data_IF_895959050863
#
_entry.id   IF_895959050863
#
_cell.length_a   1.000
_cell.length_b   1.000
_cell.length_c   1.000
_cell.angle_alpha   90.00
_cell.angle_beta   90.00
_cell.angle_gamma   90.00
#
_symmetry.space_group_name_H-M   'P 1'
#
loop_
_entity.id
_entity.type
_entity.pdbx_description
1 polymer ?
#
# COMPACT_ATOMS: atom_id res chain seq x y z
N UNK A 1 13.52 -23.69 6.33
CA UNK A 1 13.15 -22.57 6.10
C UNK A 1 13.32 -21.85 4.91
N UNK A 2 12.94 -21.47 4.08
CA UNK A 2 12.97 -20.55 3.23
C UNK A 2 13.91 -19.56 2.95
N UNK A 3 14.98 -19.76 2.90
CA UNK A 3 16.40 -18.90 2.18
C UNK A 3 15.64 -17.54 1.59
N UNK A 4 15.83 -16.34 2.37
CA UNK A 4 15.08 -15.27 1.52
C UNK A 4 16.53 -14.01 1.73
N UNK A 5 16.73 -13.54 0.15
CA UNK A 5 17.82 -12.67 0.06
C UNK A 5 17.37 -10.87 0.57
N UNK A 6 18.93 -10.17 1.34
CA UNK A 6 18.01 -9.02 1.51
C UNK A 6 18.35 -8.41 0.43
N UNK A 7 17.60 -7.14 0.19
CA UNK A 7 17.19 -6.36 -0.85
C UNK A 7 17.64 -4.93 -0.38
N UNK A 8 17.61 -4.41 1.30
CA UNK A 8 17.25 -2.91 1.56
C UNK A 8 17.40 -2.93 3.13
N UNK A 9 18.37 -2.00 3.59
CA UNK A 9 18.18 -1.86 4.67
C UNK A 9 18.28 -0.94 4.98
N UNK A 10 18.40 0.05 6.20
CA UNK A 10 18.15 1.04 6.78
C UNK A 10 17.60 1.57 8.26
N UNK A 11 17.01 2.94 8.72
CA UNK A 11 16.33 3.24 9.57
C UNK A 11 15.16 3.71 9.22
N UNK A 12 14.12 3.69 10.51
CA UNK A 12 12.80 4.47 9.90
C UNK A 12 12.99 6.15 10.26
N UNK A 13 12.85 6.71 9.47
CA UNK A 13 12.99 8.23 9.93
C UNK A 13 12.25 9.22 10.33
N UNK A 14 12.39 10.04 11.05
CA UNK A 14 11.23 10.92 11.68
C UNK A 14 10.60 11.10 10.65
N UNK A 15 10.53 11.64 9.31
CA UNK A 15 9.80 12.08 8.22
C UNK A 15 8.90 11.08 7.76
N UNK A 16 9.32 9.49 8.01
CA UNK A 16 8.88 8.31 6.95
C UNK A 16 7.63 8.44 8.08
N UNK A 17 7.13 8.87 9.15
CA UNK A 17 6.17 8.69 10.17
C UNK A 17 5.15 9.21 9.87
N UNK A 18 4.40 9.09 9.93
CA UNK A 18 2.80 9.56 9.75
C UNK A 18 2.23 10.51 11.68
N UNK A 19 1.15 10.59 11.36
CA UNK A 19 0.27 11.64 12.77
C UNK A 19 0.12 10.52 13.98
N UNK A 20 0.36 9.05 13.66
CA UNK A 20 0.08 8.52 14.73
C UNK A 20 1.64 7.76 15.50
N UNK A 21 2.52 8.24 15.24
CA UNK A 21 4.19 7.95 15.30
C UNK A 21 4.85 6.79 15.01
N UNK A 22 4.10 6.48 13.73
CA UNK A 22 5.27 4.83 13.37
C UNK A 22 4.97 5.28 11.64
N UNK A 23 6.07 4.13 11.25
CA UNK A 23 6.29 4.59 9.63
C UNK A 23 4.76 4.76 8.71
N UNK A 24 4.48 5.38 8.15
CA UNK A 24 3.17 5.57 7.15
C UNK A 24 3.35 4.17 5.95
N UNK A 25 2.50 3.90 5.62
CA UNK A 25 1.93 2.46 4.89
C UNK A 25 2.39 3.29 3.73
N UNK A 26 2.75 4.28 2.97
CA UNK A 26 3.66 4.79 1.68
C UNK A 26 4.99 5.03 2.35
N UNK A 27 5.80 4.88 2.90
CA UNK A 27 6.86 4.89 3.42
C UNK A 27 7.47 3.79 3.16
N UNK A 28 6.59 2.35 3.67
CA UNK A 28 6.79 1.03 3.55
C UNK A 28 6.63 0.52 2.22
N UNK A 29 5.86 0.74 1.00
CA UNK A 29 5.92 0.70 0.11
C UNK A 29 7.12 1.74 -0.92
N UNK A 30 7.75 2.72 -0.56
CA UNK A 30 8.55 2.87 -0.91
C UNK A 30 9.58 2.54 -0.54
N UNK A 31 10.01 1.96 0.63
CA UNK A 31 11.22 1.26 1.01
C UNK A 31 11.16 0.08 0.22
N UNK A 32 10.14 -1.15 -0.01
CA UNK A 32 10.12 -2.04 -0.60
C UNK A 32 10.16 -1.63 -2.27
N UNK A 33 9.75 -1.08 -3.07
CA UNK A 33 10.29 -0.04 -4.07
C UNK A 33 11.70 0.09 -4.43
N UNK A 34 12.26 0.51 -3.21
CA UNK A 34 14.20 0.79 -3.25
C UNK A 34 14.54 -0.81 -3.36
N UNK A 35 14.08 -1.50 -2.30
CA UNK A 35 14.16 -3.05 -2.72
C UNK A 35 13.71 -3.72 -4.10
N UNK A 36 12.88 -3.49 -4.90
CA UNK A 36 12.49 -3.95 -6.26
C UNK A 36 13.88 -3.31 -7.23
N UNK A 37 14.13 -2.14 -7.11
CA UNK A 37 15.36 -1.65 -7.79
C UNK A 37 16.49 -2.21 -7.49
N UNK A 38 16.79 -2.77 -6.13
CA UNK A 38 18.39 -3.97 -6.11
C UNK A 38 18.09 -5.22 -6.73
N UNK A 39 16.56 -5.57 -6.82
CA UNK A 39 16.20 -7.22 -7.34
C UNK A 39 16.21 -6.69 -9.35
N UNK A 40 16.39 -5.72 -9.61
CA UNK A 40 16.70 -5.55 -10.85
C UNK A 40 17.83 -5.96 -11.33
N UNK A 41 18.87 -5.25 -10.24
CA UNK A 41 20.57 -5.84 -10.75
C UNK A 41 20.75 -7.03 -10.25
N UNK A 42 20.25 -7.87 -10.08
CA UNK A 42 19.98 -9.90 -9.93
C UNK A 42 19.37 -10.52 -10.98
N UNK A 43 18.13 -9.42 -11.68
CA UNK A 43 17.61 -9.84 -12.58
C UNK A 43 18.47 -9.40 -14.02
N UNK A 44 19.73 -9.41 -13.62
CA UNK A 44 20.54 -8.61 -15.08
C UNK A 44 20.08 -7.52 -15.54
N UNK A 45 19.66 -6.80 -14.59
CA UNK A 45 18.87 -5.29 -15.54
C UNK A 45 19.83 -4.17 -14.52
N UNK A 46 20.56 -3.68 -14.42
CA UNK A 46 21.46 -3.15 -13.34
C UNK A 46 20.83 -1.50 -14.03
N UNK A 47 20.77 -1.17 -14.96
CA UNK A 47 20.22 -0.31 -14.99
C UNK A 47 18.97 0.32 -15.68
N UNK A 48 17.97 -0.72 -15.23
CA UNK A 48 16.39 -0.27 -15.08
C UNK A 48 15.84 0.96 -14.21
N UNK A 49 16.41 1.36 -13.83
CA UNK A 49 15.92 2.77 -12.92
C UNK A 49 16.66 3.92 -12.99
N UNK A 50 18.04 3.67 -13.99
CA UNK A 50 18.87 5.25 -14.66
C UNK A 50 18.09 5.56 -15.63
N UNK A 51 18.25 6.96 -15.94
CA UNK A 51 17.58 7.79 -16.45
C UNK A 51 17.46 7.64 -18.55
N UNK A 52 18.92 6.77 -18.54
CA UNK A 52 18.69 6.31 -19.68
C UNK A 52 18.50 4.67 -20.37
N UNK A 53 17.90 4.21 -19.22
CA UNK A 53 17.08 2.61 -18.96
C UNK A 53 16.14 3.00 -20.34
N UNK A 54 16.32 1.52 -21.22
CA UNK A 54 15.06 1.74 -22.33
C UNK A 54 13.62 0.82 -21.72
N UNK A 55 13.74 -0.28 -20.76
CA UNK A 55 13.62 -0.83 -20.11
C UNK A 55 13.20 -0.33 -18.00
N UNK A 56 12.10 -0.89 -17.84
CA UNK A 56 12.06 -0.64 -16.43
C UNK A 56 10.73 -2.06 -15.99
N UNK A 57 11.00 -1.83 -14.64
CA UNK A 57 9.94 -2.76 -13.85
C UNK A 57 9.10 -1.45 -13.24
N UNK A 58 8.00 -2.36 -13.41
CA UNK A 58 6.28 -1.22 -13.00
C UNK A 58 5.16 -2.44 -12.09
N UNK A 59 4.77 -1.69 -11.51
CA UNK A 59 3.87 -2.31 -10.14
C UNK A 59 2.79 -2.32 -10.83
N UNK A 60 2.21 -3.78 -10.81
CA UNK A 60 0.48 -3.83 -11.28
C UNK A 60 -0.40 -4.17 -9.96
N UNK A 61 0.04 -4.65 -9.16
CA UNK A 61 -0.23 -4.83 -7.75
C UNK A 61 0.11 -5.42 -6.91
N UNK A 62 -0.40 -4.72 -5.90
CA UNK A 62 0.36 -5.34 -3.82
C UNK A 62 -0.55 -5.76 -3.54
N UNK A 63 -0.15 -6.70 -2.41
CA UNK A 63 -0.52 -7.28 -1.06
C UNK A 63 -0.10 -6.85 -0.04
N UNK A 64 -0.33 -6.15 0.91
CA UNK A 64 0.40 -6.05 2.04
C UNK A 64 0.32 -5.98 3.70
N UNK A 65 0.42 -6.50 4.41
CA UNK A 65 0.69 -6.65 5.88
C UNK A 65 1.53 -5.43 6.40
N UNK A 66 1.03 -5.23 7.78
CA UNK A 66 1.70 -4.15 8.54
C UNK A 66 1.82 -5.02 9.95
N UNK A 67 2.51 -5.97 10.55
CA UNK A 67 1.93 -6.93 11.90
C UNK A 67 2.61 -6.51 12.69
N UNK A 68 3.50 -5.17 12.72
CA UNK A 68 4.15 -4.66 13.85
C UNK A 68 4.64 -3.34 13.52
N UNK A 69 4.42 -2.14 14.54
CA UNK A 69 5.43 -0.80 13.87
C UNK A 69 6.25 -0.63 14.33
N UNK A 70 6.66 0.00 13.47
CA UNK A 70 8.00 1.02 13.09
C UNK A 70 8.22 2.18 13.57
N UNK A 71 8.68 2.78 14.48
CA UNK A 71 8.86 3.75 14.83
C UNK A 71 10.07 4.91 14.26
N UNK A 72 10.07 5.93 14.32
CA UNK A 72 11.17 6.70 14.17
C UNK A 72 12.66 5.92 15.22
N UNK A 73 13.50 6.02 14.37
CA UNK A 73 14.91 5.77 14.86
C UNK A 73 15.03 3.95 15.29
N UNK A 74 13.99 3.35 14.44
CA UNK A 74 14.24 1.97 14.35
C UNK A 74 14.37 1.42 13.48
N UNK A 75 15.91 0.55 13.41
CA UNK A 75 16.57 -0.13 12.69
C UNK A 75 16.13 -1.26 11.42
N UNK A 76 15.63 -1.48 10.46
CA UNK A 76 14.91 -2.50 9.65
C UNK A 76 15.69 -2.77 8.42
N UNK A 77 15.92 -3.59 8.12
CA UNK A 77 16.22 -4.58 6.69
C UNK A 77 14.93 -5.17 5.88
N UNK A 78 14.65 -5.38 4.70
CA UNK A 78 13.89 -6.30 3.24
C UNK A 78 14.92 -7.15 3.28
N UNK A 79 14.12 -8.54 3.04
CA UNK A 79 14.18 -9.68 2.73
C UNK A 79 13.30 -10.32 1.80
N UNK A 80 13.58 -11.11 0.91
CA UNK A 80 12.61 -11.44 -0.13
C UNK A 80 13.00 -12.54 -1.17
N UNK A 81 12.40 -12.57 -1.93
CA UNK A 81 12.34 -13.93 -3.16
C UNK A 81 11.23 -13.90 -4.08
N UNK A 82 11.63 -14.62 -5.21
CA UNK A 82 10.82 -14.50 -6.47
C UNK A 82 9.57 -15.81 -6.04
N UNK A 83 7.90 -15.75 -6.48
CA UNK A 83 7.24 -16.07 -6.23
C UNK A 83 7.03 -17.13 -7.42
N UNK A 84 6.72 -15.68 -8.60
CA UNK A 84 6.46 -16.77 -9.55
C UNK A 84 7.20 -15.76 -11.08
N UNK A 85 7.66 -16.59 -11.80
CA UNK A 85 8.22 -15.75 -12.79
C UNK A 85 7.50 -15.96 -14.20
N UNK A 86 6.98 -15.03 -14.95
CA UNK A 86 6.28 -15.34 -16.12
C UNK A 86 7.06 -14.38 -17.14
N UNK A 87 6.60 -14.94 -18.36
CA UNK A 87 6.68 -13.77 -19.77
C UNK A 87 7.44 -12.59 -19.83
N UNK A 88 6.76 -11.84 -19.17
CA UNK A 88 6.86 -10.75 -19.14
C UNK A 88 6.54 -9.52 -17.86
N UNK A 89 6.88 -10.35 -16.31
CA UNK A 89 7.10 -10.21 -15.34
C UNK A 89 7.57 -11.09 -14.15
N UNK A 90 6.69 -10.70 -12.95
CA UNK A 90 7.06 -11.99 -11.89
C UNK A 90 6.02 -11.41 -10.83
N UNK A 91 6.19 -12.52 -9.62
CA UNK A 91 6.12 -12.02 -8.52
C UNK A 91 6.56 -11.94 -7.38
N UNK A 92 6.56 -10.98 -6.86
CA UNK A 92 8.14 -10.55 -5.50
C UNK A 92 7.18 -10.30 -4.36
N UNK A 93 7.53 -11.84 -3.23
CA UNK A 93 7.88 -11.47 -1.94
C UNK A 93 9.10 -10.55 -1.43
N UNK A 94 8.59 -9.79 -0.70
CA UNK A 94 9.25 -9.14 0.31
C UNK A 94 8.96 -9.06 1.64
N UNK A 95 9.82 -8.85 3.03
CA UNK A 95 9.32 -8.33 4.03
C UNK A 95 10.56 -7.56 4.72
N UNK A 96 10.12 -6.74 5.77
CA UNK A 96 10.54 -6.46 6.35
C UNK A 96 10.79 -6.63 7.88
N UNK A 97 11.93 -6.88 8.21
CA UNK A 97 12.36 -7.08 9.74
C UNK A 97 13.19 -6.23 10.63
N UNK A 98 12.77 -6.21 11.52
CA UNK A 98 14.04 -5.27 12.64
C UNK A 98 14.90 -5.90 13.05
N UNK A 99 16.11 -5.13 13.03
CA UNK A 99 17.29 -5.65 12.93
C UNK A 99 17.69 -6.21 14.72
N UNK A 100 17.18 -5.62 15.42
CA UNK A 100 17.52 -6.25 16.97
C UNK A 100 16.72 -7.38 17.18
N UNK A 101 15.11 -6.89 17.05
CA UNK A 101 14.08 -8.13 17.44
C UNK A 101 13.75 -9.16 16.60
N UNK A 102 14.40 -8.93 15.17
CA UNK A 102 14.24 -9.99 14.57
C UNK A 102 12.83 -10.41 13.79
N UNK A 103 12.09 -9.65 14.60
CA UNK A 103 10.58 -9.60 13.82
C UNK A 103 10.38 -8.66 12.59
N UNK A 104 9.84 -9.64 11.85
CA UNK A 104 8.56 -9.22 10.77
C UNK A 104 7.98 -8.30 11.01
N UNK A 105 7.91 -6.68 10.85
CA UNK A 105 7.15 -6.08 10.99
C UNK A 105 6.37 -5.57 9.62
N UNK A 106 6.60 -6.00 8.61
CA UNK A 106 5.29 -5.95 7.72
C UNK A 106 5.78 -7.12 6.18
N UNK A 107 4.95 -7.25 5.38
CA UNK A 107 5.45 -8.25 4.67
C UNK A 107 4.24 -7.52 2.75
N UNK A 108 5.21 -7.99 1.68
CA UNK A 108 4.62 -7.32 0.69
C UNK A 108 4.71 -8.55 -0.48
N UNK A 109 3.54 -8.79 -1.37
CA UNK A 109 3.22 -9.60 -2.34
C UNK A 109 2.82 -8.70 -3.55
N UNK A 110 3.54 -8.48 -4.49
CA UNK A 110 3.94 -7.24 -5.71
C UNK A 110 3.61 -8.17 -6.87
N UNK A 111 2.81 -8.06 -8.03
CA UNK A 111 3.15 -8.22 -9.41
C UNK A 111 3.77 -7.07 -10.37
N UNK A 112 4.98 -7.71 -10.49
CA UNK A 112 5.71 -6.74 -11.48
C UNK A 112 5.63 -7.10 -12.75
N UNK A 113 5.56 -5.96 -14.15
CA UNK A 113 5.78 -6.44 -14.82
C UNK A 113 7.05 -5.83 -15.86
N UNK A 114 7.70 -6.23 -16.29
CA UNK A 114 8.92 -5.43 -17.36
C UNK A 114 8.12 -4.34 -18.77
N UNK A 115 8.51 -3.37 -18.75
CA UNK A 115 7.74 -2.17 -19.40
C UNK A 115 9.29 -1.50 -20.44
N UNK A 116 8.51 -1.06 -21.30
CA UNK A 116 9.13 -0.29 -21.90
C UNK A 116 9.53 1.25 -21.61
N UNK A 117 10.50 2.16 -21.71
CA UNK A 117 10.25 3.05 -20.93
C UNK A 117 9.32 4.59 -22.02
N UNK A 118 9.35 4.34 -22.96
CA UNK A 118 9.09 5.08 -24.09
C UNK A 118 7.59 5.24 -24.13
N UNK A 119 6.96 3.59 -24.22
CA UNK A 119 5.56 3.26 -24.39
C UNK A 119 4.80 2.95 -23.91
N UNK A 120 5.51 2.77 -22.91
CA UNK A 120 5.04 1.94 -21.55
C UNK A 120 4.19 0.75 -21.86
N UNK A 121 4.86 -0.06 -22.55
CA UNK A 121 4.03 -1.24 -23.00
C UNK A 121 5.02 -2.47 -22.26
N UNK A 122 3.82 -4.10 -22.24
CA UNK A 122 5.15 -4.81 -21.58
C UNK A 122 5.48 -5.46 -22.82
N UNK A 123 6.86 -5.85 -22.43
CA UNK A 123 7.81 -6.65 -22.93
C UNK A 123 8.34 -8.16 -22.38
N UNK A 124 8.11 -9.03 -23.53
CA UNK A 124 8.74 -10.15 -22.64
C UNK A 124 10.46 -9.62 -21.71
N UNK A 125 10.78 -10.54 -20.70
CA UNK A 125 12.37 -10.65 -20.46
C UNK A 125 13.14 -10.38 -21.53
N UNK A 126 14.34 -10.12 -21.40
CA UNK A 126 15.45 -9.35 -22.18
C UNK A 126 15.92 -11.14 -22.20
N UNK A 127 16.94 -11.62 -23.14
CA UNK A 127 17.37 -12.99 -23.01
C UNK A 127 18.12 -13.82 -22.10
N UNK A 128 19.06 -12.24 -21.40
CA UNK A 128 20.19 -12.36 -20.88
C UNK A 128 19.86 -11.98 -19.75
N UNK A 129 18.66 -11.48 -19.16
CA UNK A 129 18.03 -11.28 -17.64
C UNK A 129 18.03 -12.51 -17.09
N UNK A 130 17.41 -13.51 -17.59
CA UNK A 130 16.89 -14.69 -16.86
C UNK A 130 18.23 -15.76 -16.47
N UNK A 131 19.40 -15.57 -17.56
CA UNK A 131 20.35 -16.72 -17.58
C UNK A 131 20.64 -16.83 -15.81
N UNK A 132 21.09 -15.98 -15.28
CA UNK A 132 22.33 -15.89 -13.72
C UNK A 132 21.29 -15.47 -12.92
N UNK A 133 20.26 -15.87 -12.77
CA UNK A 133 19.26 -15.21 -11.82
C UNK A 133 20.00 -15.87 -10.09
N UNK A 134 20.34 -14.93 -9.62
CA UNK A 134 20.89 -15.00 -8.47
C UNK A 134 19.43 -14.59 -7.01
N UNK A 135 18.53 -14.88 -7.58
CA UNK A 135 17.78 -14.47 -6.55
C UNK A 135 16.69 -15.72 -6.31
N UNK A 136 16.28 -16.07 -4.95
CA UNK A 136 15.82 -17.45 -4.05
C UNK A 136 13.81 -17.48 -4.65
N UNK A 137 14.22 -18.39 -5.39
CA UNK A 137 12.56 -18.60 -5.55
C UNK A 137 11.82 -19.18 -4.25
N UNK A 138 10.77 -19.05 -3.96
CA UNK A 138 10.60 -19.29 -2.73
C UNK A 138 8.39 -19.60 -2.58
N UNK A 139 8.22 -20.18 -1.67
CA UNK A 139 6.82 -20.08 -0.83
C UNK A 139 6.56 -18.89 -0.05
N UNK A 140 5.34 -18.07 -0.52
CA UNK A 140 4.96 -17.54 0.71
C UNK A 140 4.86 -18.21 2.52
N UNK A 141 5.36 -17.02 3.33
CA UNK A 141 5.60 -17.75 4.72
C UNK A 141 4.35 -17.53 5.13
N UNK A 142 4.05 -18.23 6.07
CA UNK A 142 2.86 -18.47 7.34
C UNK A 142 2.70 -17.23 7.31
N UNK A 143 2.92 -16.30 8.01
CA UNK A 143 2.84 -15.03 8.02
C UNK A 143 2.29 -13.60 7.22
N UNK A 144 2.85 -13.88 5.67
CA UNK A 144 3.17 -13.82 4.41
C UNK A 144 1.48 -13.98 4.30
N UNK A 145 0.89 -14.92 4.18
CA UNK A 145 -0.50 -15.52 3.74
C UNK A 145 -1.08 -14.37 3.91
N UNK A 146 -2.41 -14.17 3.06
CA UNK A 146 -3.25 -13.32 2.79
C UNK A 146 -4.24 -13.86 3.80
N UNK A 147 -4.67 -12.91 4.94
CA UNK A 147 -6.25 -13.41 6.02
C UNK A 147 -7.80 -12.67 5.73
N UNK A 148 -7.71 -11.37 5.39
CA UNK A 148 -9.04 -10.73 5.56
C UNK A 148 -9.38 -9.88 4.44
N UNK A 149 -8.59 -10.39 3.22
CA UNK A 149 -8.47 -9.50 2.06
C UNK A 149 -8.42 -10.70 0.96
N UNK A 150 -9.57 -11.16 -0.28
CA UNK A 150 -9.00 -12.22 -1.31
C UNK A 150 -7.89 -11.68 -1.94
N UNK A 151 -7.27 -12.44 -2.08
CA UNK A 151 -5.61 -12.12 -2.88
C UNK A 151 -5.72 -12.15 -4.50
N UNK A 152 -7.00 -13.09 -4.81
CA UNK A 152 -7.15 -13.89 -6.05
C UNK A 152 -7.96 -13.25 -6.68
N UNK A 153 -9.61 -12.70 -5.77
CA UNK A 153 -10.57 -12.36 -6.98
C UNK A 153 -10.25 -11.08 -7.38
N UNK A 154 -10.70 -11.11 -8.93
CA UNK A 154 -10.35 -9.79 -9.95
C UNK A 154 -11.22 -8.81 -9.31
N UNK A 155 -10.41 -7.71 -9.11
CA UNK A 155 -11.52 -6.44 -8.88
C UNK A 155 -11.94 -5.44 -10.61
N UNK A 156 -12.97 -5.83 -10.74
CA UNK A 156 -13.03 -5.02 -11.96
C UNK A 156 -12.83 -3.33 -11.97
N UNK A 157 -12.99 -2.80 -13.16
CA UNK A 157 -12.39 -1.35 -13.53
C UNK A 157 -13.98 -0.76 -12.98
N UNK A 158 -13.50 0.41 -12.13
CA UNK A 158 -14.97 1.35 -12.33
C UNK A 158 -14.78 2.80 -12.49
N UNK A 159 -15.49 3.58 -13.07
CA UNK A 159 -14.85 5.13 -13.45
C UNK A 159 -15.46 5.80 -12.08
N UNK A 160 -15.52 7.10 -11.90
CA UNK A 160 -16.04 8.37 -11.43
C UNK A 160 -17.55 8.11 -11.24
N UNK A 161 -18.63 7.99 -12.24
CA UNK A 161 -19.94 7.83 -12.25
C UNK A 161 -20.76 6.62 -11.47
N UNK A 162 -19.86 5.56 -11.85
CA UNK A 162 -20.23 4.75 -11.09
C UNK A 162 -19.41 4.72 -9.35
N UNK A 163 -18.27 5.28 -9.30
CA UNK A 163 -18.05 5.57 -7.89
C UNK A 163 -18.79 6.57 -7.25
N UNK A 164 -19.30 7.65 -7.53
CA UNK A 164 -20.35 8.48 -6.69
C UNK A 164 -21.91 7.89 -6.67
N UNK A 165 -21.97 7.08 -7.24
CA UNK A 165 -23.48 6.34 -7.60
C UNK A 165 -23.56 5.44 -6.53
N UNK A 166 -22.38 5.03 -6.33
CA UNK A 166 -22.25 3.83 -5.31
C UNK A 166 -22.66 4.53 -3.50
N UNK A 167 -22.26 5.92 -3.93
CA UNK A 167 -22.03 6.93 -2.37
C UNK A 167 -20.66 6.59 -1.89
N UNK A 168 -19.69 6.39 -2.74
CA UNK A 168 -18.53 6.62 -2.35
C UNK A 168 -18.12 8.22 -2.35
N UNK A 169 -17.43 8.69 -1.07
CA UNK A 169 -17.12 10.19 -0.80
C UNK A 169 -15.90 10.46 -1.38
N UNK A 170 -15.86 11.77 -1.42
CA UNK A 170 -14.51 12.49 -2.31
C UNK A 170 -13.67 12.85 -0.82
N UNK A 171 -12.80 12.30 -1.12
CA UNK A 171 -11.39 12.77 1.07
C UNK A 171 -10.32 13.40 0.10
N UNK A 172 -9.92 13.12 -0.92
CA UNK A 172 -8.53 13.98 -1.69
C UNK A 172 -8.43 14.40 -2.80
N UNK A 173 -8.28 15.64 -3.09
CA UNK A 173 -8.26 16.32 -3.96
C UNK A 173 -6.47 16.79 -4.36
N UNK A 174 -5.15 16.16 -5.43
CA UNK A 174 -4.16 16.90 -5.84
C UNK A 174 -3.91 16.46 -7.12
N UNK A 175 -2.87 17.35 -7.70
CA UNK A 175 -2.30 17.52 -8.74
C UNK A 175 -0.97 16.47 -8.98
N UNK A 176 -0.62 15.85 -9.82
CA UNK A 176 0.26 14.99 -10.13
C UNK A 176 1.58 16.18 -10.62
N UNK A 177 2.54 16.20 -9.69
CA UNK A 177 3.82 17.05 -9.93
C UNK A 177 4.98 16.50 -10.38
N UNK A 178 6.18 17.35 -10.83
CA UNK A 178 7.53 16.81 -10.78
C UNK A 178 8.09 15.60 -9.63
N UNK A 179 7.50 16.02 -8.71
CA UNK A 179 8.03 14.99 -7.39
C UNK A 179 7.23 13.78 -7.29
N UNK A 180 6.35 13.76 -7.63
CA UNK A 180 5.29 12.83 -7.45
C UNK A 180 6.00 11.52 -8.85
N UNK A 181 6.80 11.69 -9.37
CA UNK A 181 7.47 10.66 -10.74
C UNK A 181 9.10 10.59 -10.53
N UNK A 182 8.97 8.99 -11.55
CA UNK A 182 10.72 9.15 -11.24
C UNK A 182 11.12 9.67 -12.66
N UNK A 183 12.37 8.93 -12.73
CA UNK A 183 13.72 9.92 -13.66
C UNK A 183 12.96 9.91 -14.91
N UNK A 184 11.74 9.18 -15.30
CA UNK A 184 11.10 8.73 -16.97
C UNK A 184 9.62 9.63 -17.07
N UNK A 185 9.39 10.31 -15.92
CA UNK A 185 8.24 10.90 -15.68
C UNK A 185 6.78 10.30 -15.47
N UNK A 186 7.43 8.79 -14.79
CA UNK A 186 6.62 7.80 -14.12
C UNK A 186 5.90 7.94 -13.18
N UNK A 187 4.51 7.89 -12.46
CA UNK A 187 3.93 7.93 -11.17
C UNK A 187 5.06 7.04 -10.33
N UNK A 188 5.47 7.31 -9.34
CA UNK A 188 6.02 6.72 -8.02
C UNK A 188 4.98 5.67 -7.26
N UNK A 189 5.58 4.45 -7.17
CA UNK A 189 4.63 3.50 -7.05
C UNK A 189 3.65 3.69 -5.49
N UNK A 190 4.70 4.10 -4.56
CA UNK A 190 4.40 4.32 -3.24
C UNK A 190 3.22 5.34 -3.31
N UNK A 191 2.99 6.25 -4.15
CA UNK A 191 1.83 7.20 -3.89
C UNK A 191 0.57 7.08 -4.09
N UNK A 192 0.06 5.40 -4.79
CA UNK A 192 -0.75 4.77 -4.58
C UNK A 192 -1.22 4.63 -3.53
N UNK A 193 -0.85 4.31 -2.65
CA UNK A 193 -1.13 4.41 -1.26
C UNK A 193 -0.95 5.14 -0.13
N UNK A 194 0.52 6.29 -0.72
CA UNK A 194 0.46 7.26 0.44
C UNK A 194 -0.34 9.03 0.01
N UNK A 195 -1.25 8.65 -1.49
CA UNK A 195 -2.19 9.67 -1.38
C UNK A 195 -3.62 9.35 -0.45
N UNK A 196 -3.34 7.72 -0.19
CA UNK A 196 -4.99 7.88 0.14
C UNK A 196 -4.71 7.90 2.02
N UNK A 197 -3.42 7.64 2.37
CA UNK A 197 -3.05 7.86 4.07
C UNK A 197 -3.14 9.09 4.65
N UNK A 198 -2.91 10.36 3.66
CA UNK A 198 -2.67 11.80 3.46
C UNK A 198 -4.57 12.22 3.34
N UNK A 199 -5.13 11.38 2.70
CA UNK A 199 -6.76 11.80 2.92
C UNK A 199 -7.64 11.11 3.57
N UNK A 200 -7.17 10.08 4.67
CA UNK A 200 -8.02 9.28 5.29
C UNK A 200 -8.21 10.57 6.37
N UNK A 201 -7.88 11.38 7.11
CA UNK A 201 -8.08 12.11 8.41
C UNK A 201 -9.31 13.13 7.71
N UNK A 202 -9.89 13.25 6.89
CA UNK A 202 -10.93 14.11 5.58
C UNK A 202 -12.28 13.17 6.35
N UNK A 203 -11.99 11.87 6.28
CA UNK A 203 -13.11 10.73 6.40
C UNK A 203 -13.26 10.54 7.47
N UNK A 204 -12.47 10.08 8.41
CA UNK A 204 -12.43 9.68 10.15
C UNK A 204 -12.24 10.74 11.13
N UNK A 205 -12.29 11.63 10.67
CA UNK A 205 -12.45 12.72 11.12
C UNK A 205 -13.47 12.97 12.43
N UNK A 206 -14.53 13.15 12.15
CA UNK A 206 -15.93 12.89 13.05
C UNK A 206 -15.62 11.50 13.74
N UNK A 207 -15.25 10.58 13.05
CA UNK A 207 -15.12 9.04 14.26
C UNK A 207 -14.20 9.16 15.18
N UNK A 208 -13.41 10.03 15.23
CA UNK A 208 -12.16 10.06 16.14
C UNK A 208 -12.49 11.16 16.96
N UNK A 209 -13.32 12.29 16.49
CA UNK A 209 -13.71 13.04 17.76
C UNK A 209 -15.04 12.31 19.01
N UNK A 210 -15.88 11.20 18.33
CA UNK A 210 -17.17 10.75 18.91
C UNK A 210 -15.70 9.92 20.02
N UNK A 211 -15.12 9.06 19.04
CA UNK A 211 -14.54 8.02 20.55
C UNK A 211 -13.36 8.43 21.27
N UNK A 212 -13.15 9.84 21.30
CA UNK A 212 -12.57 10.05 21.88
C UNK A 212 -13.16 10.79 23.20
N UNK A 213 -14.53 11.26 22.84
CA UNK A 213 -15.67 12.00 23.95
C UNK A 213 -15.78 10.80 24.59
N UNK A 214 -16.34 9.75 24.17
CA UNK A 214 -17.01 8.98 24.87
C UNK A 214 -15.72 8.05 26.11
N UNK A 215 -14.62 7.91 25.34
CA UNK A 215 -13.38 7.25 25.99
C UNK A 215 -13.02 8.00 27.51
N UNK A 216 -13.32 9.66 26.80
CA UNK A 216 -12.99 10.55 27.91
C UNK A 216 -14.41 10.62 29.25
N UNK A 217 -15.63 10.36 29.07
CA UNK A 217 -16.72 9.78 30.09
C UNK A 217 -16.21 9.27 31.03
N UNK A 218 -15.20 8.21 30.54
CA UNK A 218 -14.91 7.38 31.80
C UNK A 218 -14.13 7.76 32.44
N UNK A 219 -13.45 9.08 32.27
CA UNK A 219 -12.52 9.91 33.25
C UNK A 219 -11.20 9.97 32.75
N UNK A 220 -10.94 9.18 31.55
CA UNK A 220 -9.22 8.62 30.80
C UNK A 220 -9.76 8.97 29.46
N UNK A 221 -9.12 10.23 29.04
CA UNK A 221 -8.77 10.77 27.71
C UNK A 221 -8.01 9.84 26.68
N UNK A 222 -8.55 8.72 26.57
CA UNK A 222 -7.52 8.06 25.44
C UNK A 222 -7.34 8.10 24.32
N UNK A 223 -6.35 8.15 23.38
CA UNK A 223 -5.41 8.72 22.59
C UNK A 223 -5.96 7.32 21.42
N UNK A 224 -6.92 7.24 20.70
CA UNK A 224 -7.25 6.59 19.81
C UNK A 224 -7.03 7.21 18.03
N UNK A 225 -6.86 5.93 17.28
CA UNK A 225 -6.20 6.31 16.14
C UNK A 225 -6.49 4.72 15.31
N UNK A 226 -6.49 4.88 13.88
CA UNK A 226 -6.74 3.90 13.29
C UNK A 226 -5.13 3.38 12.60
N UNK A 227 -5.05 2.01 12.54
CA UNK A 227 -3.92 1.39 12.04
C UNK A 227 -3.93 -0.04 10.76
N UNK A 228 -3.77 0.67 9.62
CA UNK A 228 -3.87 -0.43 8.24
C UNK A 228 -3.01 -1.71 8.92
N UNK A 229 -4.12 -2.87 8.97
CA UNK A 229 -3.46 -4.45 9.33
C UNK A 229 -2.90 -4.65 8.15
N UNK A 230 -4.20 -5.17 6.95
CA UNK A 230 -3.73 -5.32 5.65
C UNK A 230 -4.15 -4.64 4.03
N UNK A 231 -3.39 -5.14 3.13
CA UNK A 231 -4.13 -3.85 1.77
C UNK A 231 -3.56 -4.91 0.83
N UNK A 232 -4.62 -4.30 -0.62
CA UNK A 232 -4.68 -4.80 -1.51
C UNK A 232 -4.96 -4.20 -2.60
N UNK A 233 -3.94 -3.12 -3.13
CA UNK A 233 -4.03 -2.52 -4.07
C UNK A 233 -3.92 -2.38 -5.93
N UNK A 234 -4.83 -2.74 -6.59
CA UNK A 234 -4.82 -3.06 -7.70
C UNK A 234 -4.88 -1.55 -8.71
N UNK A 235 -3.13 -1.86 -9.32
CA UNK A 235 -3.48 -0.95 -10.38
C UNK A 235 -3.66 -0.50 -12.07
N UNK A 236 -4.52 0.47 -12.34
CA UNK A 236 -5.15 0.26 -13.84
C UNK A 236 -4.61 0.85 -15.17
N UNK A 237 -4.17 1.69 -14.60
CA UNK A 237 -3.44 3.41 -15.34
C UNK A 237 -2.42 4.42 -14.15
N UNK A 238 -1.02 4.47 -15.18
CA UNK A 238 -0.40 5.16 -13.90
C UNK A 238 -0.79 6.95 -14.34
N UNK A 239 -0.72 7.86 -13.19
CA UNK A 239 -0.89 9.41 -13.58
C UNK A 239 0.00 9.64 -14.11
N UNK A 240 -0.13 11.22 -14.97
CA UNK A 240 1.11 11.39 -15.69
C UNK A 240 1.45 12.98 -14.83
N UNK A 241 2.28 13.79 -14.68
CA UNK A 241 2.34 15.10 -14.62
C UNK A 241 1.05 15.81 -15.08
N UNK A 242 0.55 16.66 -13.97
CA UNK A 242 -0.03 17.46 -14.69
C UNK A 242 -2.17 17.05 -14.78
N UNK A 243 -1.54 15.40 -14.30
CA UNK A 243 -3.04 15.01 -14.14
C UNK A 243 -4.03 15.53 -12.63
N UNK A 244 -4.94 15.40 -12.81
CA UNK A 244 -5.80 15.52 -11.16
C UNK A 244 -6.12 14.43 -10.73
N UNK A 245 -5.72 13.87 -9.34
CA UNK A 245 -5.90 12.92 -8.69
C UNK A 245 -6.97 13.19 -7.68
N UNK A 246 -8.07 12.93 -7.88
CA UNK A 246 -9.22 12.65 -6.90
C UNK A 246 -9.63 11.17 -6.43
N UNK A 247 -9.75 11.26 -4.57
CA UNK A 247 -9.44 10.01 -4.29
C UNK A 247 -10.94 9.78 -3.49
N UNK A 248 -11.54 8.65 -3.79
CA UNK A 248 -12.85 8.37 -3.23
C UNK A 248 -12.95 7.20 -2.39
N UNK A 249 -13.40 7.06 -1.48
CA UNK A 249 -13.53 6.19 -0.34
C UNK A 249 -14.87 6.14 0.27
N UNK A 250 -15.11 4.47 0.39
CA UNK A 250 -16.45 4.03 1.25
C UNK A 250 -16.20 2.95 2.06
N UNK A 251 -16.58 3.11 3.25
CA UNK A 251 -16.74 1.75 4.19
C UNK A 251 -17.55 0.67 3.78
N UNK A 252 -16.98 -0.74 4.21
CA UNK A 252 -17.45 -1.38 3.75
C UNK A 252 -17.98 -2.36 4.74
N UNK A 253 -17.64 -2.70 5.36
CA UNK A 253 -17.72 -3.47 6.83
C UNK A 253 -16.91 -2.93 7.95
N UNK A 254 -18.12 -3.32 9.38
CA UNK A 254 -17.71 -3.18 10.34
C UNK A 254 -17.29 -4.40 11.01
N UNK A 255 -16.59 -5.02 12.14
CA UNK A 255 -16.43 -6.03 12.44
C UNK A 255 -16.66 -5.46 14.24
N UNK A 256 -16.03 -6.39 14.63
CA UNK A 256 -15.68 -6.18 17.05
C UNK A 256 -14.22 -5.11 16.16
N UNK A 257 -13.75 -5.18 16.30
CA UNK A 257 -12.12 -4.65 16.35
C UNK A 257 -11.72 -4.08 14.61
N UNK A 258 -12.17 -4.50 14.36
CA UNK A 258 -12.01 -4.40 12.39
C UNK A 258 -12.62 -3.48 11.51
N UNK A 259 -12.25 -2.96 10.83
CA UNK A 259 -13.39 -2.03 10.26
C UNK A 259 -12.61 -2.13 8.86
N UNK A 260 -13.04 -2.26 7.25
CA UNK A 260 -12.54 -2.44 6.14
C UNK A 260 -13.19 -1.13 5.23
N UNK A 261 -11.89 -0.39 4.19
CA UNK A 261 -12.30 0.34 3.37
C UNK A 261 -12.39 -0.21 1.84
N UNK A 262 -13.04 0.56 1.04
CA UNK A 262 -12.42 0.46 -0.25
C UNK A 262 -11.85 2.19 -0.76
N UNK A 263 -10.90 2.20 -1.34
CA UNK A 263 -10.31 3.72 -2.33
C UNK A 263 -10.12 3.46 -3.52
N UNK A 264 -10.39 4.61 -4.33
CA UNK A 264 -10.52 4.40 -5.64
C UNK A 264 -9.65 5.89 -5.51
N UNK A 265 -9.06 5.81 -6.96
CA UNK A 265 -7.96 6.99 -7.37
C UNK A 265 -8.42 7.02 -8.74
N UNK A 266 -8.78 8.20 -8.77
CA UNK A 266 -9.44 8.96 -10.41
C UNK A 266 -8.87 9.80 -10.82
N UNK A 267 -8.83 9.48 -11.53
CA UNK A 267 -8.26 11.04 -12.82
C UNK A 267 -9.25 11.90 -12.96
N UNK A 268 -9.11 13.27 -11.90
CA UNK A 268 -10.39 13.87 -11.73
C UNK A 268 -10.97 14.64 -13.19
N UNK A 269 -10.02 14.60 -14.14
CA UNK A 269 -10.28 15.28 -15.43
C UNK A 269 -11.24 14.39 -16.52
N UNK A 270 -10.73 13.01 -16.95
CA UNK A 270 -11.32 12.02 -17.76
C UNK A 270 -11.99 11.21 -16.83
N UNK A 271 -12.12 11.06 -15.79
CA UNK A 271 -13.19 9.63 -14.74
C UNK A 271 -12.73 8.89 -14.87
N UNK A 272 -11.26 8.53 -15.32
CA UNK A 272 -10.86 7.16 -15.19
C UNK A 272 -10.61 6.45 -14.59
N UNK A 273 -10.09 5.78 -13.85
CA UNK A 273 -9.50 4.99 -12.50
C UNK A 273 -8.41 4.81 -12.64
N UNK A 274 -7.01 5.58 -11.85
CA UNK A 274 -6.15 4.51 -11.69
C UNK A 274 -5.60 3.92 -10.78
N UNK A 275 -6.16 3.67 -9.79
CA UNK A 275 -5.97 2.19 -9.15
C UNK A 275 -7.09 2.28 -8.25
N UNK A 276 -7.25 1.16 -7.32
CA UNK A 276 -8.41 0.91 -6.27
C UNK A 276 -7.46 0.21 -5.46
N UNK A 277 -8.18 0.34 -4.01
CA UNK A 277 -7.60 -0.45 -2.96
C UNK A 277 -8.19 -0.56 -1.60
N UNK A 278 -8.63 -1.97 -1.38
CA UNK A 278 -9.20 -2.50 -0.16
C UNK A 278 -8.15 -2.41 0.79
N UNK A 279 -8.38 -2.12 2.02
CA UNK A 279 -7.93 -2.06 3.56
C UNK A 279 -8.70 -2.37 4.51
N UNK A 280 -8.03 -2.87 5.23
CA UNK A 280 -8.88 -3.61 6.88
C UNK A 280 -7.79 -2.61 8.10
N UNK A 281 -8.59 -2.06 8.52
CA UNK A 281 -8.04 -1.22 9.72
C UNK A 281 -8.49 -1.89 10.67
N UNK A 282 -7.52 -1.50 12.13
CA UNK A 282 -8.18 -1.89 13.57
C UNK A 282 -8.21 -0.58 14.44
N UNK A 283 -9.19 -0.67 14.84
CA UNK A 283 -9.32 0.90 15.82
C UNK A 283 -8.06 0.08 17.12
N UNK A 284 -7.03 1.33 17.09
CA UNK A 284 -5.71 1.57 18.11
C UNK A 284 -5.71 2.28 18.97
N UNK A 285 -5.00 1.79 20.36
CA UNK A 285 -4.89 2.66 20.95
C UNK A 285 -3.71 3.06 21.26
N UNK A 286 -3.54 4.58 21.35
CA UNK A 286 -2.02 4.98 20.76
C UNK A 286 -0.99 5.27 22.66
N UNK A 287 -1.71 5.01 23.25
CA UNK A 287 -1.25 5.18 24.79
C UNK A 287 -0.88 3.67 25.23
N UNK A 288 -2.14 2.46 25.34
CA UNK A 288 -1.26 1.40 25.33
C UNK A 288 -0.70 0.89 23.75
N UNK A 289 -0.67 1.33 22.82
CA UNK A 289 -0.35 0.49 21.71
C UNK A 289 -0.91 -0.59 21.35
N UNK A 290 -2.27 -0.92 21.26
CA UNK A 290 -3.09 -2.19 21.03
C UNK A 290 -4.43 -1.95 21.03
N UNK A 291 -4.82 -3.07 19.80
CA UNK A 291 -5.71 -3.08 18.86
C UNK A 291 -6.94 -3.35 20.09
N UNK A 292 -7.89 -2.62 19.85
CA UNK A 292 -9.54 -2.32 20.78
C UNK A 292 -10.53 -2.51 19.97
N UNK A 293 -11.71 -2.67 21.15
CA UNK A 293 -12.93 -2.88 20.15
C UNK A 293 -13.21 -1.46 20.25
N UNK A 294 -13.91 -1.23 19.01
CA UNK A 294 -14.79 -0.30 18.43
C UNK A 294 -15.78 0.63 19.73
N UNK A 295 -15.21 1.47 20.62
CA UNK A 295 -16.15 1.97 21.10
C UNK A 295 -17.91 2.48 20.51
N UNK A 296 -18.42 2.21 21.20
CA UNK A 296 -19.69 1.94 20.93
C UNK A 296 -20.71 3.04 19.96
N UNK A 297 -20.15 4.89 20.61
CA UNK A 297 -20.29 5.98 19.52
C UNK A 297 -19.80 5.89 18.14
N UNK A 298 -18.53 5.52 18.52
CA UNK A 298 -17.52 5.12 17.34
C UNK A 298 -18.16 4.02 16.65
N UNK A 299 -18.27 3.19 16.91
CA UNK A 299 -19.26 2.36 15.58
C UNK A 299 -20.29 2.48 15.40
N UNK A 300 -21.65 2.95 15.77
CA UNK A 300 -22.52 3.56 15.07
C UNK A 300 -22.25 4.31 13.99
N UNK A 301 -21.27 5.37 14.87
CA UNK A 301 -20.48 6.09 13.29
C UNK A 301 -20.43 5.96 12.16
N UNK A 302 -19.68 4.69 12.29
CA UNK A 302 -18.93 3.68 11.16
C UNK A 302 -20.25 3.25 10.35
N UNK A 303 -20.87 2.53 11.33
CA UNK A 303 -21.97 1.69 10.75
C UNK A 303 -22.99 2.58 10.02
N UNK A 304 -23.22 3.91 10.38
CA UNK A 304 -23.74 4.74 9.42
C UNK A 304 -23.17 5.24 8.41
N UNK A 305 -21.92 5.03 8.04
CA UNK A 305 -21.39 5.23 6.65
C UNK A 305 -20.98 3.97 5.57
N UNK A 306 -21.60 3.36 6.41
CA UNK A 306 -21.31 1.61 5.31
C UNK A 306 -22.10 1.75 3.84
N UNK A 307 -21.68 1.18 3.18
CA UNK A 307 -22.06 1.26 1.81
C UNK A 307 -22.35 -0.19 1.45
N UNK A 308 -23.44 -0.64 0.70
CA UNK A 308 -23.75 -1.74 -0.05
C UNK A 308 -23.39 -1.52 -1.25
N UNK A 309 -22.29 -2.03 -2.05
CA UNK A 309 -22.52 -1.78 -3.17
C UNK A 309 -22.59 -3.73 -4.08
N UNK A 310 -23.55 -3.23 -4.27
CA UNK A 310 -23.94 -4.51 -5.63
C UNK A 310 -22.71 -4.54 -6.70
N UNK A 311 -22.18 -5.68 -6.11
CA UNK A 311 -20.62 -6.46 -7.28
C UNK A 311 -20.99 -6.26 -8.59
#
# INVERSE_FOLDING_TARGET
MTELKEYWRGGVEASDCDAMGHMSVGNWLRRYWDGVAVLAVELGMPTAFSANAEVTLQLKSCHMHWLREANAGTPIFMRGGILSLSETGLQFYGEFVKTISEEVAANFCAQIILIDNKTSKTLPWPKKSLENLDCPKIEIPKHGQPRSIDALSPIERRDKNWVKNQGYVRIGLAPVTKNDVDCHGRFLPQLFIARVGEAIPNLIAKWRLEAIEETSESGVKQRLGGAALENRTEVFEYPQIGDIIEIYSALREVADKTYSFQHWLINGQNGRPFSVSNVVVITFDLDTRKAITIPPKARQYLESMVIQVEL
#
